data_IF_647797667917
#
_entry.id   IF_647797667917
#
_cell.length_a   1.000
_cell.length_b   1.000
_cell.length_c   1.000
_cell.angle_alpha   90.00
_cell.angle_beta   90.00
_cell.angle_gamma   90.00
#
_symmetry.space_group_name_H-M   'P 1'
#
loop_
_entity.id
_entity.type
_entity.pdbx_description
1 polymer ?
#
# COMPACT_ATOMS: atom_id res chain seq x y z
N UNK A 1 -52.11 55.61 41.60
CA UNK A 1 -51.80 54.24 41.33
C UNK A 1 -50.51 54.28 40.83
N UNK A 2 -49.47 54.17 41.07
CA UNK A 2 -48.03 53.88 40.90
C UNK A 2 -48.02 52.97 40.70
N UNK A 3 -47.48 52.51 39.28
CA UNK A 3 -47.00 51.06 38.75
C UNK A 3 -45.38 50.45 39.53
N UNK A 4 -44.71 49.98 39.89
CA UNK A 4 -43.42 49.56 39.93
C UNK A 4 -42.82 48.44 38.95
N UNK A 5 -42.03 48.61 38.22
CA UNK A 5 -41.89 47.99 37.08
C UNK A 5 -40.47 46.65 37.58
N UNK A 6 -40.59 45.27 37.87
CA UNK A 6 -39.57 44.29 38.80
C UNK A 6 -38.83 44.02 37.39
N UNK A 7 -38.29 43.80 36.99
CA UNK A 7 -36.89 43.49 36.14
C UNK A 7 -36.76 42.05 36.89
N UNK A 8 -37.01 40.69 36.28
CA UNK A 8 -36.53 39.61 36.85
C UNK A 8 -35.23 39.36 35.76
N UNK A 9 -33.80 39.06 36.52
CA UNK A 9 -32.87 38.63 35.78
C UNK A 9 -32.85 37.24 35.63
N UNK A 10 -33.16 36.20 34.68
CA UNK A 10 -32.88 35.06 34.23
C UNK A 10 -30.97 34.61 34.46
N UNK A 11 -30.65 33.88 35.62
CA UNK A 11 -29.52 33.47 35.45
C UNK A 11 -29.54 32.12 34.85
N UNK A 12 -29.36 32.12 33.54
CA UNK A 12 -28.72 30.68 32.85
C UNK A 12 -27.92 29.55 33.12
N UNK A 13 -28.15 29.01 33.94
CA UNK A 13 -27.33 28.13 34.26
C UNK A 13 -27.08 27.33 32.89
N UNK A 14 -25.75 27.06 32.32
CA UNK A 14 -25.67 26.28 31.70
C UNK A 14 -25.52 24.86 32.55
N UNK A 15 -25.99 23.97 32.16
CA UNK A 15 -25.72 22.48 32.51
C UNK A 15 -24.88 21.78 31.71
N UNK A 16 -23.60 22.00 32.06
CA UNK A 16 -22.76 21.11 31.18
C UNK A 16 -22.78 20.05 30.76
N UNK A 17 -23.29 19.13 30.34
CA UNK A 17 -23.55 17.47 29.78
C UNK A 17 -22.75 17.51 29.10
N UNK A 18 -21.65 16.75 30.01
CA UNK A 18 -20.60 16.07 29.33
C UNK A 18 -20.95 14.78 28.42
N UNK A 19 -20.70 15.45 27.08
CA UNK A 19 -21.36 14.41 26.38
C UNK A 19 -20.59 13.21 26.52
N UNK A 20 -21.21 11.88 27.40
CA UNK A 20 -20.78 10.92 26.96
C UNK A 20 -20.09 10.23 25.43
N UNK A 21 -18.71 10.42 26.00
CA UNK A 21 -17.70 10.33 24.33
C UNK A 21 -17.97 8.89 24.71
N UNK A 22 -18.65 8.30 23.75
CA UNK A 22 -18.88 6.95 23.74
C UNK A 22 -17.99 6.67 22.85
N UNK A 23 -16.89 5.50 23.05
CA UNK A 23 -16.21 5.40 21.71
C UNK A 23 -16.79 4.06 20.76
N UNK A 24 -16.39 4.23 19.67
CA UNK A 24 -16.28 3.25 19.05
C UNK A 24 -15.40 1.78 19.47
N UNK A 25 -16.30 0.63 19.31
CA UNK A 25 -15.87 -0.16 19.38
C UNK A 25 -15.16 -1.51 18.55
N UNK A 26 -13.73 -0.95 18.56
CA UNK A 26 -12.43 -1.17 17.79
C UNK A 26 -12.67 -2.36 18.28
N UNK A 27 -12.15 -3.10 16.90
CA UNK A 27 -10.97 -5.13 17.34
C UNK A 27 -10.05 -4.93 17.61
N UNK A 28 -9.44 -5.33 18.84
CA UNK A 28 -8.06 -5.38 18.44
C UNK A 28 -7.50 -6.56 17.63
N UNK A 29 -6.96 -6.03 16.40
CA UNK A 29 -6.68 -6.81 15.44
C UNK A 29 -5.19 -7.42 15.49
N UNK A 30 -4.38 -6.74 16.23
CA UNK A 30 -3.23 -7.80 16.82
C UNK A 30 -3.61 -8.55 17.92
N UNK A 31 -4.08 -8.66 18.24
CA UNK A 31 -4.59 -9.94 19.40
C UNK A 31 -5.60 -10.54 18.44
N UNK A 32 -6.38 -10.52 17.33
CA UNK A 32 -7.52 -11.17 16.86
C UNK A 32 -5.78 -12.18 15.39
N UNK A 33 -5.32 -11.33 14.97
CA UNK A 33 -4.46 -11.82 14.10
C UNK A 33 -3.23 -13.27 15.02
N UNK A 34 -2.50 -12.54 16.23
CA UNK A 34 -2.19 -14.09 16.75
C UNK A 34 -2.81 -14.64 16.86
N UNK A 35 -4.32 -14.92 17.13
CA UNK A 35 -4.91 -16.02 18.02
C UNK A 35 -5.69 -16.66 16.42
N UNK A 36 -5.89 -16.34 15.26
CA UNK A 36 -5.99 -16.78 14.24
C UNK A 36 -4.68 -17.66 13.72
N UNK A 37 -3.37 -17.09 14.08
CA UNK A 37 -1.94 -17.90 13.56
C UNK A 37 -2.18 -19.08 14.53
N UNK A 38 -2.63 -18.97 15.87
CA UNK A 38 -2.54 -20.14 16.54
C UNK A 38 -3.69 -21.23 16.56
N UNK A 39 -4.98 -20.61 15.69
CA UNK A 39 -5.65 -21.83 15.12
C UNK A 39 -5.18 -22.16 14.32
N UNK A 40 -4.34 -21.50 12.94
CA UNK A 40 -4.23 -21.90 11.87
C UNK A 40 -2.70 -22.97 12.05
N UNK A 41 -1.97 -23.02 12.98
CA UNK A 41 -0.78 -24.08 13.31
C UNK A 41 -1.28 -24.99 14.23
N UNK A 42 -2.70 -25.00 14.67
CA UNK A 42 -3.45 -26.65 14.93
C UNK A 42 -4.49 -26.64 13.71
N UNK A 43 -4.26 -26.16 12.68
CA UNK A 43 -5.29 -27.26 11.63
C UNK A 43 -7.06 -26.55 12.11
N UNK A 44 -6.78 -25.68 12.82
CA UNK A 44 -8.17 -25.15 12.81
C UNK A 44 -8.76 -23.88 11.99
N UNK A 45 -8.46 -23.94 10.82
CA UNK A 45 -9.13 -22.98 10.02
C UNK A 45 -9.97 -22.64 9.79
N UNK A 46 -11.34 -23.24 10.09
CA UNK A 46 -12.25 -22.79 10.35
C UNK A 46 -12.46 -21.94 11.47
N UNK A 47 -12.08 -21.53 12.92
CA UNK A 47 -11.98 -21.24 13.67
C UNK A 47 -11.56 -19.72 13.54
N UNK A 48 -10.42 -19.54 12.81
CA UNK A 48 -9.83 -18.53 12.49
C UNK A 48 -10.77 -17.95 11.73
N UNK A 49 -11.29 -18.25 10.50
CA UNK A 49 -12.43 -17.82 9.23
C UNK A 49 -13.17 -17.29 10.30
N UNK A 50 -14.08 -17.92 11.35
CA UNK A 50 -14.96 -17.35 12.04
C UNK A 50 -14.68 -15.78 12.46
N UNK A 51 -13.34 -16.11 13.33
CA UNK A 51 -12.92 -14.72 13.86
C UNK A 51 -12.69 -13.66 12.93
N UNK A 52 -11.87 -13.82 11.88
CA UNK A 52 -11.58 -12.82 11.04
C UNK A 52 -13.01 -12.38 10.50
N UNK A 53 -13.89 -13.42 10.20
CA UNK A 53 -15.50 -13.26 9.42
C UNK A 53 -16.59 -11.66 10.94
N UNK A 54 -15.89 -12.40 11.76
CA UNK A 54 -16.88 -11.52 12.93
C UNK A 54 -15.98 -10.15 13.74
N UNK A 55 -14.63 -10.00 12.96
CA UNK A 55 -13.75 -8.93 13.33
C UNK A 55 -14.05 -7.91 12.00
N UNK A 56 -14.54 -8.91 10.67
CA UNK A 56 -14.91 -8.14 9.52
C UNK A 56 -16.58 -7.09 9.80
N UNK A 57 -17.32 -7.79 10.64
CA UNK A 57 -18.69 -7.41 10.71
C UNK A 57 -18.47 -6.47 11.64
N UNK A 58 -17.76 -6.12 12.72
CA UNK A 58 -17.30 -5.29 13.49
C UNK A 58 -17.33 -4.02 12.94
N UNK A 59 -15.58 -4.34 12.32
CA UNK A 59 -14.80 -3.03 11.75
C UNK A 59 -15.53 -2.83 10.36
N UNK A 60 -16.42 -3.47 9.64
CA UNK A 60 -16.91 -3.13 8.46
C UNK A 60 -15.38 -3.14 7.15
N UNK A 61 -14.79 -3.62 7.09
CA UNK A 61 -13.41 -3.99 6.88
C UNK A 61 -13.36 -5.40 5.59
N UNK A 62 -13.17 -4.83 4.28
CA UNK A 62 -13.17 -5.66 3.09
C UNK A 62 -12.11 -6.69 3.62
N UNK A 63 -11.09 -6.12 3.89
CA UNK A 63 -10.04 -7.09 3.78
C UNK A 63 -10.18 -8.65 5.04
N UNK A 64 -10.31 -8.32 6.35
CA UNK A 64 -10.73 -9.00 6.96
C UNK A 64 -11.42 -9.98 7.11
N UNK A 65 -12.67 -9.55 5.61
CA UNK A 65 -13.44 -10.88 5.11
C UNK A 65 -12.37 -11.56 4.29
N UNK A 66 -11.93 -10.93 3.43
CA UNK A 66 -10.52 -11.67 2.49
C UNK A 66 -10.28 -13.08 3.42
N UNK A 67 -9.51 -12.46 4.52
CA UNK A 67 -8.55 -13.39 5.19
C UNK A 67 -9.66 -14.09 5.84
N UNK A 68 -11.23 -14.18 5.93
CA UNK A 68 -12.15 -15.09 6.38
C UNK A 68 -12.11 -16.03 5.33
N UNK A 69 -12.79 -15.73 4.29
CA UNK A 69 -12.56 -16.37 3.13
C UNK A 69 -11.75 -17.66 2.53
N UNK A 70 -9.91 -16.93 2.60
CA UNK A 70 -9.34 -17.79 2.33
C UNK A 70 -8.83 -18.72 3.95
N UNK A 71 -9.43 -18.48 4.95
CA UNK A 71 -8.90 -19.48 6.04
C UNK A 71 -10.89 -20.40 6.22
N UNK A 72 -11.78 -20.25 5.45
CA UNK A 72 -12.72 -20.56 5.24
C UNK A 72 -12.59 -22.08 3.90
N UNK A 73 -11.88 -21.48 2.98
CA UNK A 73 -11.53 -22.56 1.63
C UNK A 73 -10.40 -23.06 2.01
N UNK A 74 -9.41 -23.08 3.02
CA UNK A 74 -8.20 -24.14 3.51
C UNK A 74 -9.45 -24.94 4.36
N UNK A 75 -10.52 -24.97 5.05
CA UNK A 75 -10.99 -25.54 5.99
C UNK A 75 -12.32 -26.36 5.03
N UNK A 76 -12.20 -26.53 3.76
CA UNK A 76 -13.36 -26.20 2.95
C UNK A 76 -14.19 -26.27 2.70
N UNK A 77 -14.93 -25.18 3.50
CA UNK A 77 -15.90 -24.42 3.70
C UNK A 77 -16.71 -23.86 2.40
N UNK A 78 -16.48 -24.06 0.95
CA UNK A 78 -17.45 -23.17 0.05
C UNK A 78 -18.30 -22.04 -0.02
N UNK A 79 -19.51 -22.93 0.77
CA UNK A 79 -20.21 -21.66 1.02
C UNK A 79 -19.56 -20.68 1.78
N UNK A 80 -19.14 -21.04 2.95
CA UNK A 80 -18.68 -19.78 4.13
C UNK A 80 -17.56 -18.69 3.29
N UNK A 81 -16.66 -19.52 2.94
CA UNK A 81 -15.79 -18.82 1.69
C UNK A 81 -16.55 -17.93 0.62
N UNK A 82 -17.43 -18.03 0.07
CA UNK A 82 -18.21 -17.37 -0.85
C UNK A 82 -19.04 -16.57 -0.33
N UNK A 83 -19.51 -16.44 0.69
CA UNK A 83 -20.07 -15.36 1.59
C UNK A 83 -19.36 -14.02 2.44
N UNK A 84 -18.25 -14.72 2.72
CA UNK A 84 -16.59 -13.94 2.93
C UNK A 84 -16.42 -13.34 2.22
N UNK A 85 -16.64 -13.84 0.38
CA UNK A 85 -15.95 -12.62 -0.60
C UNK A 85 -17.27 -11.87 -1.00
N UNK A 86 -18.46 -12.44 -0.89
CA UNK A 86 -19.95 -11.22 -0.89
C UNK A 86 -19.60 -10.22 0.49
N UNK A 87 -19.64 -10.64 1.42
CA UNK A 87 -19.48 -8.87 2.21
C UNK A 87 -17.92 -8.18 1.74
N UNK A 88 -16.57 -8.58 1.50
CA UNK A 88 -15.65 -8.19 1.08
C UNK A 88 -16.12 -7.22 -0.09
N UNK A 89 -16.62 -7.51 -0.92
CA UNK A 89 -17.56 -6.92 -2.26
C UNK A 89 -18.57 -5.76 -1.75
N UNK A 90 -18.69 -5.90 -0.43
CA UNK A 90 -20.03 -5.14 -0.40
C UNK A 90 -19.27 -3.56 0.73
N UNK A 91 -17.85 -4.26 1.27
CA UNK A 91 -17.01 -3.43 1.91
C UNK A 91 -15.98 -2.76 1.40
N UNK A 92 -15.92 -3.13 -0.17
CA UNK A 92 -14.78 -2.10 -1.20
C UNK A 92 -13.92 -3.19 -1.19
N UNK A 93 -13.63 -4.83 -1.55
CA UNK A 93 -13.27 -5.03 -2.20
C UNK A 93 -13.11 -4.50 -3.48
N UNK A 94 -11.95 -4.68 -4.18
CA UNK A 94 -11.88 -4.23 -6.05
C UNK A 94 -11.09 -5.38 -6.41
N UNK A 95 -10.22 -6.06 -5.98
CA UNK A 95 -9.71 -7.49 -7.10
C UNK A 95 -10.76 -8.10 -7.68
N UNK A 96 -11.12 -8.29 -9.05
CA UNK A 96 -11.74 -9.21 -9.52
C UNK A 96 -11.54 -11.07 -9.44
N UNK A 97 -10.23 -10.87 -9.60
CA UNK A 97 -9.11 -12.27 -9.79
C UNK A 97 -9.23 -12.93 -8.28
N UNK A 98 -10.15 -12.84 -6.99
CA UNK A 98 -9.66 -12.59 -5.71
C UNK A 98 -10.04 -14.29 -5.30
N UNK A 99 -11.03 -15.18 -6.48
CA UNK A 99 -11.29 -16.32 -6.02
C UNK A 99 -9.89 -16.86 -6.59
N UNK A 100 -9.22 -16.76 -7.43
CA UNK A 100 -7.98 -17.44 -7.89
C UNK A 100 -6.72 -17.07 -6.70
N UNK A 101 -6.83 -16.09 -6.49
CA UNK A 101 -5.59 -15.72 -5.58
C UNK A 101 -5.83 -16.25 -4.17
N UNK A 102 -7.14 -16.41 -3.91
CA UNK A 102 -7.50 -17.09 -2.61
C UNK A 102 -7.49 -19.08 -3.02
N UNK A 103 -7.17 -19.49 -4.39
CA UNK A 103 -7.39 -20.76 -4.33
C UNK A 103 -8.80 -21.56 -3.89
N UNK A 104 -9.78 -20.77 -4.45
CA UNK A 104 -11.22 -21.08 -4.14
C UNK A 104 -11.83 -21.64 -5.74
N UNK A 105 -11.23 -21.40 -6.71
CA UNK A 105 -11.81 -21.65 -7.60
C UNK A 105 -12.04 -22.90 -8.17
N UNK A 106 -11.35 -24.45 -7.76
CA UNK A 106 -11.99 -25.19 -7.97
C UNK A 106 -12.79 -25.82 -6.64
N UNK A 107 -12.30 -25.26 -5.45
CA UNK A 107 -13.51 -25.53 -4.34
C UNK A 107 -14.73 -24.91 -4.57
N UNK A 108 -15.10 -23.91 -5.62
CA UNK A 108 -16.48 -23.16 -5.31
C UNK A 108 -16.98 -23.42 -6.82
N UNK A 109 -16.17 -24.11 -8.08
CA UNK A 109 -16.66 -24.31 -9.58
C UNK A 109 -18.19 -24.23 -9.49
N UNK A 110 -19.01 -25.35 -8.92
CA UNK A 110 -20.23 -25.45 -9.13
C UNK A 110 -21.38 -25.44 -8.15
N UNK A 111 -21.02 -23.90 -6.88
CA UNK A 111 -21.86 -23.88 -6.30
C UNK A 111 -22.86 -22.55 -6.68
N UNK A 112 -24.15 -23.06 -6.30
CA UNK A 112 -25.17 -21.91 -6.79
C UNK A 112 -24.96 -20.68 -6.67
N UNK A 113 -24.11 -19.73 -5.30
CA UNK A 113 -23.93 -18.46 -5.19
C UNK A 113 -22.81 -18.24 -6.73
N UNK A 114 -22.00 -19.07 -7.59
CA UNK A 114 -21.25 -18.57 -8.40
C UNK A 114 -21.46 -17.54 -9.52
N UNK A 115 -22.75 -17.91 -10.01
CA UNK A 115 -23.53 -17.15 -11.08
C UNK A 115 -23.74 -15.18 -10.81
N UNK A 116 -24.25 -15.17 -9.53
CA UNK A 116 -24.28 -14.00 -9.13
C UNK A 116 -23.01 -13.03 -8.34
N UNK A 117 -21.77 -14.22 -7.93
CA UNK A 117 -20.54 -14.05 -7.41
C UNK A 117 -20.00 -13.36 -8.57
N UNK A 118 -19.60 -13.99 -9.47
CA UNK A 118 -19.04 -14.08 -11.10
C UNK A 118 -19.43 -12.98 -11.47
N UNK A 119 -20.81 -12.67 -11.65
CA UNK A 119 -21.18 -11.40 -12.55
C UNK A 119 -21.05 -9.76 -11.48
N UNK A 120 -20.93 -10.30 -9.68
CA UNK A 120 -20.20 -8.85 -9.00
C UNK A 120 -18.70 -8.77 -9.55
N UNK A 121 -18.01 -9.57 -9.29
CA UNK A 121 -16.23 -9.65 -10.17
C UNK A 121 -16.40 -9.02 -11.20
N UNK A 122 -17.09 -9.55 -12.13
CA UNK A 122 -17.30 -9.01 -13.78
C UNK A 122 -17.25 -7.18 -13.52
N UNK A 123 -18.48 -6.86 -12.50
CA UNK A 123 -18.37 -5.18 -12.63
C UNK A 123 -17.69 -4.85 -11.98
N UNK A 124 -16.96 -5.13 -10.82
CA UNK A 124 -15.70 -4.47 -10.51
C UNK A 124 -14.31 -4.60 -11.82
N UNK A 125 -14.38 -5.30 -12.34
CA UNK A 125 -13.27 -5.83 -13.60
C UNK A 125 -13.61 -4.45 -14.44
N UNK A 126 -14.45 -4.74 -14.73
CA UNK A 126 -15.03 -3.46 -15.53
C UNK A 126 -14.92 -1.72 -15.01
N UNK A 127 -15.01 -1.67 -13.77
CA UNK A 127 -14.87 -0.82 -13.00
C UNK A 127 -13.48 -0.72 -13.22
N UNK A 128 -12.38 -1.46 -12.75
CA UNK A 128 -11.00 -1.19 -13.09
C UNK A 128 -10.23 -0.93 -14.06
N UNK A 129 -10.88 -1.33 -15.41
CA UNK A 129 -10.24 -1.45 -16.38
C UNK A 129 -10.38 0.22 -17.18
N UNK A 130 -11.45 1.01 -16.69
CA UNK A 130 -11.48 2.36 -17.31
C UNK A 130 -10.67 3.17 -16.33
N UNK A 131 -9.84 3.79 -16.72
CA UNK A 131 -8.77 5.15 -15.92
C UNK A 131 -9.98 5.87 -15.95
N UNK A 132 -11.29 6.54 -16.53
CA UNK A 132 -12.20 7.08 -16.14
C UNK A 132 -12.61 7.26 -14.54
N UNK A 133 -12.34 5.99 -14.05
CA UNK A 133 -12.69 5.64 -12.78
C UNK A 133 -11.68 5.47 -11.92
N UNK A 134 -10.76 5.63 -12.35
CA UNK A 134 -9.06 5.80 -11.40
C UNK A 134 -9.12 7.29 -10.91
N UNK A 135 -9.16 7.14 -9.18
CA UNK A 135 -9.20 8.13 -8.30
C UNK A 135 -8.04 7.96 -7.19
N UNK A 136 -7.52 9.07 -6.61
CA UNK A 136 -6.84 8.94 -5.60
C UNK A 136 -7.47 9.63 -4.82
N UNK A 137 -7.68 9.74 -3.23
CA UNK A 137 -8.59 10.14 -2.29
C UNK A 137 -7.62 10.50 -1.10
N UNK A 138 -7.59 11.91 -1.48
CA UNK A 138 -7.20 12.29 0.30
C UNK A 138 -7.61 12.62 1.49
N UNK A 139 -8.82 12.35 1.42
CA UNK A 139 -9.67 12.39 2.69
C UNK A 139 -9.59 12.21 3.32
N UNK A 140 -8.77 11.24 4.35
CA UNK A 140 -8.31 10.38 5.53
C UNK A 140 -7.41 11.10 5.75
N UNK A 141 -6.13 12.25 5.39
CA UNK A 141 -5.58 13.10 5.50
C UNK A 141 -6.36 14.01 6.65
N UNK A 142 -6.75 15.22 5.76
CA UNK A 142 -7.76 16.11 5.95
C UNK A 142 -8.80 15.86 7.30
N UNK A 143 -9.25 14.55 7.10
CA UNK A 143 -9.70 14.18 8.02
C UNK A 143 -9.03 14.02 9.83
N UNK A 144 -7.68 13.52 9.64
CA UNK A 144 -7.21 12.84 10.43
C UNK A 144 -6.84 14.29 11.62
N UNK A 145 -6.36 15.48 10.68
CA UNK A 145 -5.95 16.20 12.09
C UNK A 145 -6.74 17.17 13.20
N UNK A 146 -8.31 16.74 13.13
CA UNK A 146 -9.10 17.13 13.57
C UNK A 146 -9.04 15.68 15.07
N UNK A 147 -8.62 14.88 15.03
CA UNK A 147 -9.04 13.91 16.13
C UNK A 147 -7.20 13.86 16.57
N UNK A 148 -6.43 13.95 15.91
CA UNK A 148 -5.05 14.02 16.40
C UNK A 148 -5.36 15.87 17.35
N UNK A 149 -5.56 16.10 17.13
CA UNK A 149 -5.50 17.90 18.18
C UNK A 149 -6.11 17.34 18.96
N UNK A 150 -7.56 16.56 19.29
CA UNK A 150 -8.10 16.07 20.48
C UNK A 150 -7.38 15.53 21.21
N UNK A 151 -6.85 14.37 20.64
CA UNK A 151 -5.98 13.69 21.14
C UNK A 151 -4.44 13.82 21.74
N UNK A 152 -4.03 14.98 21.07
CA UNK A 152 -3.04 15.60 21.44
C UNK A 152 -3.28 16.37 23.03
N UNK A 153 -4.62 17.27 23.10
CA UNK A 153 -4.58 18.13 24.07
C UNK A 153 -5.81 17.40 25.07
N UNK A 154 -6.30 16.48 24.88
CA UNK A 154 -6.80 15.05 26.07
C UNK A 154 -6.55 14.24 25.77
N UNK A 155 -5.35 14.08 26.24
CA UNK A 155 -4.51 12.35 26.02
C UNK A 155 -5.29 11.64 27.09
N UNK A 156 -5.72 11.43 27.97
CA UNK A 156 -6.75 10.70 28.58
C UNK A 156 -7.40 9.89 27.98
N UNK A 157 -8.47 10.80 26.94
CA UNK A 157 -9.17 10.33 25.83
C UNK A 157 -8.70 10.03 24.54
N UNK A 158 -7.35 10.33 24.46
CA UNK A 158 -6.49 10.03 23.31
C UNK A 158 -6.63 9.11 22.11
N UNK A 159 -6.60 7.89 22.70
CA UNK A 159 -7.39 6.48 22.31
C UNK A 159 -8.71 6.29 21.49
N UNK A 160 -9.89 7.67 22.20
CA UNK A 160 -11.31 6.92 21.94
C UNK A 160 -11.27 8.40 20.65
N UNK A 161 -10.24 9.34 20.61
CA UNK A 161 -10.64 10.15 19.53
C UNK A 161 -9.76 9.63 18.02
N UNK A 162 -8.89 9.14 18.48
CA UNK A 162 -7.77 7.43 17.23
C UNK A 162 -8.43 7.31 17.34
N UNK A 163 -9.48 6.56 17.78
CA UNK A 163 -10.76 4.91 17.32
C UNK A 163 -11.79 5.73 16.47
N UNK A 164 -12.44 7.16 17.09
CA UNK A 164 -13.27 7.67 16.19
C UNK A 164 -12.94 7.79 14.62
N UNK A 165 -11.82 8.66 14.27
CA UNK A 165 -11.14 9.11 13.42
C UNK A 165 -11.75 7.88 12.20
N UNK A 166 -11.26 6.28 12.81
CA UNK A 166 -11.04 5.46 12.08
C UNK A 166 -12.82 4.93 11.95
N UNK A 167 -13.79 4.94 13.02
CA UNK A 167 -15.35 4.33 12.90
C UNK A 167 -15.65 5.55 11.92
N UNK A 168 -15.56 6.32 12.03
CA UNK A 168 -16.18 7.77 10.83
C UNK A 168 -15.52 7.23 9.80
N UNK A 169 -14.78 7.05 9.54
CA UNK A 169 -13.82 6.84 8.53
C UNK A 169 -14.88 6.40 6.80
N UNK A 170 -14.32 5.85 6.27
CA UNK A 170 -14.11 5.04 4.84
C UNK A 170 -13.82 3.72 4.89
N UNK A 171 -14.86 2.96 4.16
CA UNK A 171 -14.33 1.31 4.26
C UNK A 171 -12.63 0.86 3.99
N UNK A 172 -11.97 1.96 3.07
CA UNK A 172 -10.73 1.61 2.81
C UNK A 172 -10.08 2.01 4.49
N UNK A 173 -10.74 3.01 5.35
CA UNK A 173 -9.69 3.84 6.55
C UNK A 173 -10.00 2.53 7.19
N UNK A 174 -10.89 1.74 7.06
CA UNK A 174 -11.00 0.34 8.26
C UNK A 174 -10.36 -0.48 7.93
N UNK A 175 -9.83 -1.05 6.99
CA UNK A 175 -9.37 -1.84 6.14
C UNK A 175 -7.72 -1.26 6.29
N UNK A 176 -7.49 0.18 6.10
CA UNK A 176 -6.03 0.67 6.62
C UNK A 176 -5.97 0.16 8.14
N UNK A 177 -6.98 0.66 8.96
CA UNK A 177 -7.03 -0.03 10.27
C UNK A 177 -6.32 -1.28 10.56
N UNK A 178 -6.85 -2.52 9.94
CA UNK A 178 -6.33 -3.73 9.64
C UNK A 178 -5.41 -4.08 9.25
N UNK A 179 -4.40 -3.63 8.26
CA UNK A 179 -3.34 -3.31 7.84
C UNK A 179 -2.14 -2.93 8.50
N UNK A 180 -2.12 -1.37 9.04
CA UNK A 180 -1.00 -0.97 9.76
C UNK A 180 -1.65 -0.55 11.15
N UNK A 181 -2.46 -0.02 11.32
CA UNK A 181 -2.78 0.36 12.55
C UNK A 181 -2.88 -0.69 13.52
N UNK A 182 -3.19 -1.56 13.69
CA UNK A 182 -3.88 -3.10 14.06
C UNK A 182 -4.95 -2.57 15.70
N UNK A 183 -4.53 -1.52 16.70
CA UNK A 183 -5.29 -0.89 17.33
C UNK A 183 -5.09 0.50 17.62
N UNK A 184 -6.04 0.77 17.97
CA UNK A 184 -5.89 2.49 18.81
C UNK A 184 -4.71 2.89 19.90
N UNK A 185 -4.56 1.74 20.78
CA UNK A 185 -3.40 1.76 21.47
C UNK A 185 -1.86 2.02 20.69
N UNK A 186 -1.06 1.53 19.71
CA UNK A 186 -0.59 1.40 19.32
C UNK A 186 -0.43 2.94 17.96
N UNK A 187 -1.71 3.59 17.46
CA UNK A 187 -1.40 5.19 17.23
C UNK A 187 -1.49 5.89 18.31
N UNK A 188 -2.05 6.10 19.12
CA UNK A 188 -1.86 6.89 20.45
C UNK A 188 0.02 6.57 20.71
N UNK A 189 0.67 5.60 20.86
CA UNK A 189 1.83 5.15 21.57
C UNK A 189 2.89 6.23 20.18
N UNK A 190 3.08 5.85 18.79
CA UNK A 190 3.58 6.55 17.56
C UNK A 190 3.16 7.81 17.70
N UNK A 191 1.82 8.25 17.31
CA UNK A 191 1.54 9.48 16.88
C UNK A 191 1.67 10.69 17.86
N UNK A 192 0.88 10.57 19.11
CA UNK A 192 0.65 11.35 20.37
C UNK A 192 1.39 10.70 21.41
N UNK A 193 2.52 10.00 21.97
CA UNK A 193 3.03 9.79 23.02
C UNK A 193 4.83 10.42 22.29
N UNK A 194 5.01 9.38 21.22
CA UNK A 194 6.55 9.17 20.96
C UNK A 194 6.90 10.46 19.64
N UNK A 195 5.95 10.71 18.73
CA UNK A 195 6.40 11.37 17.89
C UNK A 195 5.35 12.87 17.66
N UNK A 196 4.81 13.22 18.48
CA UNK A 196 3.65 14.58 17.96
C UNK A 196 4.52 15.64 17.66
N UNK A 197 5.51 16.04 17.85
CA UNK A 197 6.13 16.98 16.82
C UNK A 197 6.34 16.77 15.71
N UNK A 198 6.29 15.33 14.93
CA UNK A 198 6.55 15.42 14.03
C UNK A 198 5.08 15.73 13.15
N UNK A 199 4.10 14.92 13.61
CA UNK A 199 2.53 15.25 13.36
C UNK A 199 2.82 16.73 13.02
N UNK A 200 2.69 17.16 14.00
CA UNK A 200 2.23 18.88 14.18
C UNK A 200 3.03 19.19 12.97
N UNK A 201 4.91 19.27 12.95
CA UNK A 201 5.89 19.50 11.46
C UNK A 201 5.04 18.92 10.38
N UNK A 202 4.03 17.35 10.15
CA UNK A 202 3.54 17.13 8.73
C UNK A 202 2.27 17.87 8.31
N UNK A 203 1.82 18.11 9.50
CA UNK A 203 0.68 19.01 9.34
C UNK A 203 0.59 20.37 8.86
N UNK A 204 2.01 20.93 8.97
CA UNK A 204 2.42 22.24 8.49
C UNK A 204 2.94 22.34 6.89
N UNK A 205 3.77 21.66 6.75
CA UNK A 205 4.68 20.78 5.52
C UNK A 205 4.05 19.94 4.58
N UNK A 206 2.71 19.81 4.69
CA UNK A 206 1.86 18.65 3.72
C UNK A 206 0.80 19.81 3.65
N UNK A 207 -0.13 20.56 2.60
CA UNK A 207 -1.02 21.01 2.49
C UNK A 207 -2.05 20.28 1.42
N UNK A 208 -2.99 20.57 1.85
CA UNK A 208 -3.88 20.03 0.61
C UNK A 208 -3.87 20.02 -0.89
N UNK A 209 -3.37 21.65 -1.27
CA UNK A 209 -3.27 21.72 -2.77
C UNK A 209 -1.70 21.55 -3.24
N UNK A 210 -0.83 20.21 -2.22
CA UNK A 210 0.44 19.78 -2.81
C UNK A 210 -0.42 18.49 -2.82
N UNK A 211 -1.16 17.91 -1.87
CA UNK A 211 -1.86 16.31 -2.14
C UNK A 211 -2.77 16.28 -3.61
N UNK A 212 -3.17 17.35 -3.46
CA UNK A 212 -4.07 17.65 -5.32
C UNK A 212 -3.40 17.49 -6.12
N UNK A 213 -1.94 18.22 -6.34
CA UNK A 213 -1.23 18.27 -7.16
C UNK A 213 -0.41 16.72 -7.63
N UNK A 214 0.02 16.44 -6.35
CA UNK A 214 0.48 14.76 -6.37
C UNK A 214 -0.35 13.80 -7.06
N UNK A 215 -1.24 13.70 -6.58
CA UNK A 215 -3.09 13.14 -7.31
C UNK A 215 -3.05 13.36 -8.82
N UNK A 216 -3.12 14.49 -8.84
CA UNK A 216 -2.91 15.03 -10.57
C UNK A 216 -1.73 14.33 -11.29
N UNK A 217 -0.74 14.48 -11.04
CA UNK A 217 0.14 14.05 -11.59
C UNK A 217 0.63 12.74 -12.17
N UNK A 218 0.02 11.92 -10.81
CA UNK A 218 -0.24 10.46 -10.82
C UNK A 218 -1.10 9.90 -11.98
N UNK A 219 -2.75 10.94 -11.75
CA UNK A 219 -3.55 10.18 -12.66
C UNK A 219 -2.76 11.07 -14.14
N UNK A 220 -2.29 11.96 -14.10
CA UNK A 220 -1.91 11.83 -15.64
C UNK A 220 -1.07 11.22 -16.36
N UNK A 221 0.14 10.62 -15.61
CA UNK A 221 1.09 9.57 -15.88
C UNK A 221 0.08 7.75 -15.98
N UNK A 222 -1.08 7.84 -14.78
CA UNK A 222 -2.12 6.46 -15.04
C UNK A 222 -2.96 6.67 -16.62
N UNK A 223 -2.83 7.76 -16.94
CA UNK A 223 -3.78 7.97 -18.42
C UNK A 223 -2.66 7.78 -19.01
N UNK A 224 -1.46 7.98 -19.51
CA UNK A 224 -0.89 7.53 -20.57
C UNK A 224 0.12 6.61 -20.38
N UNK A 225 -0.36 5.66 -19.33
CA UNK A 225 -0.30 4.40 -19.10
C UNK A 225 -1.60 3.75 -19.85
N UNK A 226 -2.48 3.90 -19.39
CA UNK A 226 -3.74 3.29 -20.08
C UNK A 226 -3.78 3.57 -21.82
N UNK A 227 -2.71 4.18 -22.32
CA UNK A 227 -2.90 4.34 -23.93
C UNK A 227 -1.38 3.32 -24.22
N UNK A 228 -0.65 2.91 -23.43
CA UNK A 228 0.68 1.68 -23.84
C UNK A 228 -0.04 0.80 -23.35
N UNK A 229 -0.66 0.21 -22.09
CA UNK A 229 -1.31 -0.97 -21.61
C UNK A 229 -2.79 -1.05 -21.74
N UNK A 230 -3.60 -1.15 -22.79
CA UNK A 230 -4.90 -0.94 -22.86
C UNK A 230 -5.71 -2.08 -21.66
N UNK A 231 -4.81 -3.29 -21.38
CA UNK A 231 -5.86 -3.86 -20.45
C UNK A 231 -4.84 -3.53 -18.86
N UNK A 232 -4.57 -1.96 -18.55
CA UNK A 232 -4.21 -1.95 -17.48
C UNK A 232 -5.39 -1.88 -16.36
N UNK A 233 -4.91 -2.33 -14.85
CA UNK A 233 -6.06 -1.59 -13.90
C UNK A 233 -6.00 -0.47 -13.39
N UNK A 234 -6.94 0.16 -12.62
CA UNK A 234 -6.64 1.49 -11.93
C UNK A 234 -7.05 1.21 -10.20
N UNK A 235 -6.48 0.57 -9.60
CA UNK A 235 -7.66 0.39 -8.18
C UNK A 235 -7.66 1.37 -7.65
N UNK A 236 -8.16 1.69 -6.62
CA UNK A 236 -8.69 3.10 -5.71
C UNK A 236 -7.64 3.43 -4.74
N UNK A 237 -6.57 4.00 -4.53
CA UNK A 237 -5.53 4.94 -4.13
C UNK A 237 -6.53 5.76 -2.95
N UNK A 238 -5.72 5.50 -2.24
CA UNK A 238 -5.91 6.27 -0.11
C UNK A 238 -4.05 6.57 -0.17
N UNK A 239 -4.06 8.62 0.15
CA UNK A 239 -3.36 9.15 1.15
C UNK A 239 -3.77 8.77 2.08
N UNK A 240 -2.66 8.21 2.88
CA UNK A 240 -3.21 8.68 4.43
C UNK A 240 -2.21 8.48 5.41
N UNK A 241 -2.55 9.31 6.98
CA UNK A 241 -1.17 9.35 7.62
C UNK A 241 -0.98 7.78 8.24
N UNK A 242 0.46 7.81 8.25
CA UNK A 242 1.00 6.30 9.15
C UNK A 242 1.48 6.35 10.19
N UNK A 243 2.44 5.18 10.19
CA UNK A 243 2.86 5.08 11.45
C UNK A 243 4.35 5.26 11.51
N UNK A 244 4.78 5.93 10.74
CA UNK A 244 6.16 6.18 10.10
C UNK A 244 7.08 4.90 9.59
N UNK A 245 6.04 3.82 8.91
CA UNK A 245 6.64 2.66 8.95
C UNK A 245 6.86 2.12 7.62
N UNK A 246 5.81 2.83 6.48
CA UNK A 246 6.10 2.15 4.96
C UNK A 246 5.79 3.34 4.23
N UNK A 247 6.37 3.65 2.86
CA UNK A 247 5.38 4.17 1.86
C UNK A 247 4.38 3.87 1.40
N UNK A 248 4.49 2.91 0.78
CA UNK A 248 3.55 1.87 -0.11
C UNK A 248 2.85 0.49 0.84
N UNK A 249 1.62 0.21 0.49
CA UNK A 249 0.82 -1.13 0.89
C UNK A 249 -0.16 -1.35 -0.45
N UNK A 250 0.00 -2.45 -0.61
CA UNK A 250 -1.05 -3.17 -1.53
C UNK A 250 -2.13 -4.02 -0.57
N UNK A 251 -3.04 -3.88 -1.67
CA UNK A 251 -4.14 -4.92 -0.66
C UNK A 251 -4.95 -5.51 -1.48
N UNK A 252 -6.29 -6.21 -1.58
CA UNK A 252 -7.28 -6.98 -2.79
C UNK A 252 -8.29 -5.21 -2.92
N UNK A 253 -8.01 -4.93 -2.00
CA UNK A 253 -9.43 -3.74 -1.97
C UNK A 253 -8.77 -2.00 -2.89
N UNK A 254 -7.35 -2.07 -1.90
CA UNK A 254 -6.74 -1.09 -2.89
C UNK A 254 -5.83 -0.31 -2.50
N UNK A 255 -5.11 0.76 -2.98
CA UNK A 255 -3.40 0.89 -2.63
C UNK A 255 -3.23 2.01 -1.88
N UNK A 256 -2.76 1.96 -0.62
CA UNK A 256 -2.59 3.01 0.30
C UNK A 256 -0.91 3.84 0.50
N UNK A 257 -0.69 4.96 0.41
CA UNK A 257 0.26 5.37 0.39
C UNK A 257 0.37 6.83 2.04
N UNK A 258 1.56 5.85 2.89
CA UNK A 258 1.72 6.93 3.70
C UNK A 258 2.35 7.91 3.81
N UNK A 259 1.62 9.15 4.00
CA UNK A 259 2.33 10.43 3.52
C UNK A 259 3.49 11.01 4.63
N UNK A 260 2.88 10.37 5.88
CA UNK A 260 4.63 10.92 6.70
C UNK A 260 5.64 9.98 6.83
N UNK A 261 5.79 9.65 5.06
CA UNK A 261 7.37 9.28 4.35
C UNK A 261 7.83 10.39 3.73
N UNK A 262 6.58 11.14 3.20
CA UNK A 262 7.29 11.99 2.66
C UNK A 262 7.77 13.71 3.02
N UNK A 263 7.86 13.84 3.85
CA UNK A 263 8.35 15.39 4.46
C UNK A 263 9.35 15.59 4.77
N UNK A 264 10.77 15.13 4.36
CA UNK A 264 11.95 15.43 4.62
C UNK A 264 12.25 16.76 4.37
N UNK A 265 12.74 17.48 5.50
CA UNK A 265 13.45 19.08 4.63
C UNK A 265 14.42 19.61 6.21
N UNK A 266 15.03 20.30 5.77
CA UNK A 266 16.06 20.53 6.98
C UNK A 266 15.63 20.76 8.17
N UNK A 267 13.95 21.12 8.10
CA UNK A 267 13.09 21.50 9.88
C UNK A 267 12.92 20.10 9.87
N UNK A 268 12.68 19.40 9.57
CA UNK A 268 12.17 18.07 9.70
C UNK A 268 12.38 17.58 11.23
N UNK A 269 11.77 17.49 12.35
CA UNK A 269 11.91 16.21 13.53
C UNK A 269 12.52 14.84 13.45
N UNK A 270 13.52 15.36 14.58
CA UNK A 270 14.26 13.66 14.53
C UNK A 270 14.46 12.95 15.67
N UNK A 271 13.96 13.40 16.51
CA UNK A 271 14.54 13.16 17.93
C UNK A 271 14.28 11.91 18.84
N UNK A 272 13.02 11.28 17.84
CA UNK A 272 12.34 9.71 18.39
C UNK A 272 12.18 9.24 17.03
N UNK A 273 13.08 9.43 15.64
CA UNK A 273 13.39 8.52 14.68
C UNK A 273 14.80 7.78 15.02
N UNK A 274 14.06 6.56 14.28
CA UNK A 274 15.28 5.71 14.00
C UNK A 274 16.13 5.88 12.91
N UNK A 275 17.59 5.32 13.01
CA UNK A 275 18.07 5.41 11.69
C UNK A 275 17.73 5.21 10.35
N UNK A 276 16.59 4.27 10.24
CA UNK A 276 15.82 3.42 9.09
C UNK A 276 15.03 4.31 8.73
N UNK A 277 14.27 5.06 9.60
CA UNK A 277 13.32 5.94 9.66
C UNK A 277 14.23 7.62 9.02
N UNK A 278 14.59 7.90 9.55
CA UNK A 278 15.76 9.46 8.73
C UNK A 278 16.22 8.86 7.81
N UNK A 279 16.92 7.63 7.34
CA UNK A 279 17.47 7.40 5.33
C UNK A 279 16.24 7.05 4.94
N UNK A 280 14.76 6.89 5.50
CA UNK A 280 13.90 6.28 4.21
C UNK A 280 12.60 7.67 3.77
N UNK A 281 12.46 8.41 5.00
CA UNK A 281 11.59 9.80 4.88
C UNK A 281 12.10 10.58 3.21
N UNK A 282 11.34 10.98 2.68
CA UNK A 282 12.12 11.52 1.70
C UNK A 282 11.48 12.81 1.34
N UNK A 283 11.36 13.65 0.30
CA UNK A 283 10.95 14.87 -0.09
C UNK A 283 9.69 14.43 -0.55
N UNK A 284 8.50 15.68 -0.36
CA UNK A 284 7.30 15.64 -0.66
C UNK A 284 7.37 15.53 -2.08
N UNK A 285 7.73 16.44 -3.05
CA UNK A 285 7.67 15.99 -4.16
C UNK A 285 7.80 14.07 -4.92
N UNK A 286 8.38 13.54 -4.38
CA UNK A 286 9.24 12.26 -4.78
C UNK A 286 7.60 11.15 -4.98
N UNK A 287 6.45 11.73 -3.86
CA UNK A 287 5.76 10.60 -3.62
C UNK A 287 5.09 10.61 -5.09
N UNK A 288 5.34 11.24 -5.97
CA UNK A 288 4.12 10.83 -7.17
C UNK A 288 5.23 9.58 -7.96
N UNK A 289 6.50 9.31 -7.59
CA UNK A 289 7.02 8.27 -8.33
C UNK A 289 6.78 6.59 -7.33
N UNK A 290 6.60 6.76 -5.81
CA UNK A 290 6.32 5.57 -5.32
C UNK A 290 4.94 5.42 -6.05
N UNK A 291 4.30 6.85 -5.49
CA UNK A 291 2.63 6.38 -6.14
C UNK A 291 2.75 5.51 -7.21
N UNK A 292 3.22 5.82 -7.95
CA UNK A 292 3.30 5.36 -9.36
C UNK A 292 3.92 3.49 -9.64
N UNK A 293 4.80 3.73 -9.06
CA UNK A 293 5.75 2.60 -8.82
C UNK A 293 4.75 1.64 -8.15
N UNK A 294 3.79 1.72 -6.94
CA UNK A 294 3.02 0.92 -6.36
C UNK A 294 2.14 -0.19 -7.28
N UNK A 295 1.29 1.28 -8.39
CA UNK A 295 0.31 0.97 -9.18
C UNK A 295 0.82 0.09 -9.78
N UNK A 296 2.10 -0.39 -10.70
CA UNK A 296 2.34 -1.14 -11.45
C UNK A 296 2.25 -2.12 -11.05
N UNK A 297 2.29 -2.19 -9.56
CA UNK A 297 2.82 -3.78 -9.19
C UNK A 297 1.43 -4.58 -9.70
N UNK A 298 0.33 -3.66 -9.19
CA UNK A 298 -1.35 -4.13 -9.87
C UNK A 298 -1.29 -4.18 -11.38
N UNK A 299 -0.32 -3.99 -12.35
CA UNK A 299 -0.38 -4.64 -13.33
C UNK A 299 0.20 -5.91 -13.76
N UNK A 300 0.83 -6.25 -12.45
CA UNK A 300 2.38 -7.32 -12.84
C UNK A 300 1.51 -9.02 -12.61
N UNK A 301 1.57 -9.60 -13.31
CA UNK A 301 1.13 -11.35 -13.65
C UNK A 301 2.01 -11.94 -14.00
N UNK A 302 3.02 -12.12 -13.31
CA UNK A 302 4.35 -13.46 -13.72
C UNK A 302 3.54 -15.08 -13.31
N UNK A 303 3.78 -15.82 -14.40
CA UNK A 303 3.96 -16.98 -13.92
C UNK A 303 4.87 -17.93 -13.89
N UNK A 304 5.86 -17.04 -14.01
CA UNK A 304 7.47 -17.89 -13.60
C UNK A 304 7.63 -17.88 -12.17
N UNK A 305 6.67 -19.06 -11.28
CA UNK A 305 6.94 -19.05 -9.68
C UNK A 305 8.09 -19.38 -8.85
N UNK A 306 8.93 -19.83 -9.61
CA UNK A 306 10.46 -20.78 -9.02
C UNK A 306 11.26 -19.26 -9.32
N UNK A 307 11.04 -18.87 -10.24
CA UNK A 307 12.25 -17.27 -10.64
C UNK A 307 12.08 -16.29 -10.10
N UNK A 308 10.61 -15.86 -9.68
CA UNK A 308 9.85 -15.26 -8.61
C UNK A 308 10.96 -15.21 -7.12
N UNK A 309 11.22 -16.32 -7.10
CA UNK A 309 12.07 -16.05 -5.63
C UNK A 309 13.32 -16.48 -5.46
N UNK A 310 14.28 -15.86 -7.00
CA UNK A 310 15.47 -15.58 -7.16
C UNK A 310 15.64 -14.14 -7.37
N UNK A 311 16.93 -13.62 -7.15
CA UNK A 311 17.62 -12.54 -7.27
C UNK A 311 16.91 -11.63 -9.01
N UNK A 312 17.35 -12.43 -10.13
CA UNK A 312 16.88 -12.08 -11.30
C UNK A 312 14.87 -12.17 -11.59
N UNK A 313 14.49 -12.80 -10.92
CA UNK A 313 12.84 -12.07 -11.25
C UNK A 313 12.56 -10.87 -10.61
N UNK A 314 13.38 -10.95 -9.24
CA UNK A 314 13.30 -9.86 -8.13
C UNK A 314 13.53 -8.36 -8.96
N UNK A 315 14.82 -8.28 -9.80
CA UNK A 315 15.24 -7.64 -10.76
C UNK A 315 14.24 -7.14 -11.35
N UNK A 316 13.52 -8.02 -12.01
CA UNK A 316 12.67 -7.48 -13.29
C UNK A 316 11.39 -6.85 -12.38
N UNK A 317 10.58 -7.48 -11.05
CA UNK A 317 9.67 -7.51 -10.20
C UNK A 317 9.73 -5.99 -9.83
N UNK A 318 10.62 -5.36 -9.33
CA UNK A 318 10.91 -4.23 -8.90
C UNK A 318 11.40 -3.31 -9.55
N UNK A 319 11.88 -3.58 -10.68
CA UNK A 319 12.91 -2.41 -11.52
C UNK A 319 11.75 -2.31 -12.85
N UNK A 320 10.61 -3.20 -13.32
CA UNK A 320 9.51 -2.72 -14.16
C UNK A 320 8.99 -1.84 -13.57
N UNK A 321 8.24 -1.71 -12.19
CA UNK A 321 7.88 -0.27 -11.48
C UNK A 321 8.61 0.37 -12.47
N UNK A 322 9.60 0.58 -11.53
CA UNK A 322 10.96 1.97 -11.69
C UNK A 322 11.12 2.56 -13.32
N UNK A 323 11.07 1.84 -13.98
CA UNK A 323 11.09 1.35 -15.61
C UNK A 323 9.98 2.13 -15.73
N UNK A 324 8.72 1.35 -15.40
CA UNK A 324 7.58 2.17 -16.09
C UNK A 324 7.25 3.57 -15.65
N UNK A 325 7.26 4.00 -14.18
CA UNK A 325 7.71 4.91 -13.74
C UNK A 325 8.06 6.09 -14.68
N UNK A 326 9.63 5.99 -15.01
CA UNK A 326 10.48 7.00 -15.90
C UNK A 326 9.51 6.84 -17.00
N UNK A 327 9.17 5.63 -17.69
CA UNK A 327 8.43 5.74 -18.92
C UNK A 327 7.28 6.97 -19.25
N UNK A 328 6.34 7.14 -17.63
CA UNK A 328 5.25 8.25 -18.00
C UNK A 328 6.05 9.62 -17.31
N UNK A 329 6.64 9.75 -17.00
CA UNK A 329 7.35 11.35 -16.47
C UNK A 329 7.41 12.18 -17.71
N UNK A 330 7.25 13.27 -17.46
CA UNK A 330 8.25 14.15 -18.48
C UNK A 330 10.04 13.94 -18.43
N UNK A 331 10.21 14.20 -19.90
CA UNK A 331 12.01 13.73 -19.84
C UNK A 331 12.49 12.37 -19.42
N UNK A 332 11.69 11.60 -19.07
CA UNK A 332 12.29 10.60 -18.58
C UNK A 332 12.89 10.07 -16.90
N UNK A 333 12.25 11.26 -16.35
CA UNK A 333 12.62 11.23 -15.00
C UNK A 333 12.74 10.35 -14.25
N UNK A 334 13.74 10.09 -13.14
CA UNK A 334 13.97 8.79 -12.39
C UNK A 334 13.34 9.09 -10.88
N UNK A 335 13.09 7.92 -9.91
CA UNK A 335 12.83 8.31 -8.59
C UNK A 335 14.54 8.71 -8.27
N UNK A 336 14.59 9.30 -7.22
CA UNK A 336 16.23 9.67 -6.30
C UNK A 336 16.67 8.58 -6.21
N UNK A 337 15.61 7.34 -5.71
CA UNK A 337 16.26 6.00 -5.28
C UNK A 337 17.44 5.35 -6.61
N UNK A 338 16.69 5.65 -7.70
CA UNK A 338 17.16 5.31 -8.34
C UNK A 338 18.49 6.09 -9.08
N UNK A 339 18.10 7.67 -9.07
CA UNK A 339 19.29 8.49 -9.76
C UNK A 339 20.12 8.33 -8.71
N UNK A 340 20.47 8.22 -7.49
CA UNK A 340 21.21 7.65 -6.63
C UNK A 340 22.09 6.44 -6.96
N UNK A 341 21.51 5.70 -7.60
CA UNK A 341 22.12 4.20 -7.65
C UNK A 341 22.85 4.49 -9.44
N UNK A 342 22.46 5.18 -10.42
CA UNK A 342 22.62 5.81 -11.32
C UNK A 342 23.89 6.20 -11.52
N UNK A 343 24.25 7.18 -10.16
CA UNK A 343 25.21 8.36 -10.10
C UNK A 343 26.28 7.37 -9.67
N UNK A 344 25.91 6.15 -8.50
CA UNK A 344 27.33 5.64 -8.02
C UNK A 344 27.78 4.30 -9.15
N UNK A 345 26.78 3.70 -10.20
CA UNK A 345 27.12 2.81 -11.15
C UNK A 345 27.58 3.90 -12.42
N UNK A 346 27.71 5.30 -12.26
CA UNK A 346 28.28 5.64 -13.76
C UNK A 346 30.00 5.67 -13.23
N UNK A 347 30.57 5.27 -11.88
CA UNK A 347 31.78 5.33 -11.89
C UNK A 347 32.40 3.38 -12.36
N UNK A 348 33.02 3.61 -13.55
CA UNK A 348 33.49 2.53 -14.03
C UNK A 348 33.85 1.24 -12.84
N UNK A 349 34.83 1.89 -11.87
CA UNK A 349 35.10 0.61 -10.94
C UNK A 349 33.80 0.26 -10.21
N UNK A 350 32.78 1.26 -9.73
CA UNK A 350 31.84 0.62 -8.90
C UNK A 350 30.79 -0.29 -9.91
N UNK A 351 30.43 0.05 -11.50
CA UNK A 351 30.01 -1.10 -12.15
C UNK A 351 30.65 -2.14 -12.39
N UNK A 352 31.62 -2.10 -12.76
CA UNK A 352 32.25 -3.36 -12.71
C UNK A 352 32.24 -4.68 -11.54
N UNK A 353 32.02 -4.12 -9.65
CA UNK A 353 32.45 -4.86 -8.88
C UNK A 353 30.40 -4.95 -8.98
N UNK A 354 29.89 -4.40 -9.16
CA UNK A 354 27.82 -4.46 -8.86
C UNK A 354 28.13 -5.54 -10.10
N UNK A 355 28.21 -5.34 -11.20
CA UNK A 355 28.20 -6.88 -12.10
C UNK A 355 28.57 -7.78 -11.91
N UNK A 356 30.16 -7.81 -11.51
CA UNK A 356 31.01 -9.04 -11.07
C UNK A 356 29.98 -9.93 -9.69
N UNK A 357 29.62 -8.48 -8.45
CA UNK A 357 28.96 -9.49 -7.25
C UNK A 357 27.37 -10.22 -8.46
N UNK A 358 26.74 -9.58 -8.89
CA UNK A 358 25.18 -9.45 -9.94
C UNK A 358 25.29 -10.75 -10.71
N UNK A 359 26.37 -10.89 -10.97
CA UNK A 359 26.69 -12.49 -11.99
C UNK A 359 26.69 -13.56 -10.98
N UNK A 360 27.17 -13.51 -9.98
CA UNK A 360 27.78 -14.15 -8.80
C UNK A 360 26.18 -14.73 -8.62
N UNK A 361 25.40 -13.78 -8.20
CA UNK A 361 24.47 -13.87 -7.26
C UNK A 361 22.78 -14.02 -7.58
N UNK A 362 23.15 -13.74 -9.17
CA UNK A 362 21.90 -13.92 -10.02
C UNK A 362 20.16 -14.77 -9.99
N UNK A 363 20.99 -16.34 -9.80
CA UNK A 363 20.29 -17.42 -9.10
C UNK A 363 20.49 -17.24 -7.71
N UNK A 364 20.31 -16.86 -7.14
CA UNK A 364 20.43 -16.88 -5.36
C UNK A 364 18.96 -16.23 -4.84
N UNK A 365 18.83 -16.90 -3.62
CA UNK A 365 17.70 -16.35 -3.14
C UNK A 365 17.78 -15.37 -2.23
N UNK A 366 19.43 -15.28 -1.34
CA UNK A 366 19.55 -14.41 -0.63
C UNK A 366 19.49 -12.96 -1.29
N UNK A 367 18.62 -12.15 -1.02
CA UNK A 367 18.27 -10.54 -1.71
C UNK A 367 19.03 -10.04 -1.02
N UNK A 368 19.81 -10.20 0.35
CA UNK A 368 20.18 -9.03 1.53
C UNK A 368 20.96 -8.06 0.82
N UNK A 369 21.73 -8.39 0.04
CA UNK A 369 23.02 -7.43 -1.20
C UNK A 369 22.13 -6.78 -1.61
N UNK A 370 21.15 -6.45 -2.17
CA UNK A 370 20.29 -6.42 -3.38
C UNK A 370 18.88 -5.60 -3.35
N UNK A 371 18.26 -6.19 -2.27
CA UNK A 371 16.69 -5.63 -1.68
C UNK A 371 16.36 -5.17 -0.56
N UNK A 372 16.14 -4.38 -0.13
CA UNK A 372 15.76 -3.38 1.24
C UNK A 372 16.28 -3.85 2.03
N UNK A 373 17.76 -3.35 1.84
CA UNK A 373 18.75 -3.19 2.88
C UNK A 373 19.18 -2.08 3.05
N UNK A 374 18.75 -0.98 3.02
CA UNK A 374 18.44 0.36 3.84
C UNK A 374 19.11 0.48 5.12
N UNK A 375 20.19 0.75 5.79
CA UNK A 375 20.73 1.04 6.77
C UNK A 375 21.41 -0.35 6.97
N UNK A 376 21.43 -0.90 6.63
CA UNK A 376 22.09 -2.77 6.52
C UNK A 376 23.45 -2.52 5.68
N UNK A 377 23.46 -2.22 4.19
CA UNK A 377 24.23 -2.48 3.76
C UNK A 377 25.11 -0.93 3.57
N UNK A 378 26.41 -0.61 3.71
CA UNK A 378 27.49 0.11 3.92
C UNK A 378 28.69 0.41 3.37
N UNK A 379 29.13 -0.75 2.33
CA UNK A 379 30.16 -0.43 1.14
C UNK A 379 29.48 0.09 -0.17
N UNK A 380 27.72 0.32 -0.50
CA UNK A 380 27.14 0.99 -1.72
C UNK A 380 25.54 1.50 -1.40
N UNK A 381 25.17 2.63 -2.00
CA UNK A 381 24.15 2.76 -1.73
C UNK A 381 23.39 1.13 -1.63
N UNK A 382 21.59 1.81 -1.29
CA UNK A 382 20.56 0.41 -0.96
C UNK A 382 20.20 0.06 -2.35
N UNK A 383 19.35 -0.72 -2.38
CA UNK A 383 18.58 -1.13 -3.12
C UNK A 383 18.95 -1.11 -4.50
N UNK A 384 20.05 -1.73 -5.00
CA UNK A 384 21.03 -1.53 -6.60
C UNK A 384 20.32 -2.65 -6.98
N UNK A 385 20.00 -3.50 -6.71
CA UNK A 385 18.75 -4.56 -7.20
C UNK A 385 17.67 -4.12 -8.38
N UNK A 386 16.96 -2.69 -7.79
CA UNK A 386 16.15 -2.09 -8.18
C UNK A 386 16.22 -1.41 -9.16
N UNK A 387 17.51 -0.86 -9.37
CA UNK A 387 18.33 -0.17 -10.39
C UNK A 387 18.80 -0.85 -11.22
N UNK A 388 19.47 -1.57 -11.11
CA UNK A 388 19.77 -2.99 -12.45
C UNK A 388 18.74 -3.23 -12.70
N UNK A 389 17.27 -4.33 -12.17
CA UNK A 389 16.25 -3.80 -12.42
C UNK A 389 15.80 -3.12 -13.63
N UNK A 390 15.58 -1.87 -13.47
CA UNK A 390 15.21 -1.04 -14.34
C UNK A 390 16.15 -0.64 -15.60
N UNK A 391 17.56 -0.98 -15.52
CA UNK A 391 18.19 -0.81 -16.93
C UNK A 391 18.05 -1.88 -17.87
N UNK A 392 17.68 -3.76 -16.93
CA UNK A 392 17.66 -4.49 -17.54
C UNK A 392 15.97 -4.44 -18.52
N UNK A 393 14.88 -4.28 -17.82
CA UNK A 393 13.67 -3.27 -18.19
C UNK A 393 13.47 -2.48 -19.55
N UNK A 394 14.02 -1.42 -19.25
CA UNK A 394 14.48 -0.05 -20.01
C UNK A 394 15.73 -0.59 -21.31
N UNK A 395 16.62 -1.38 -21.42
CA UNK A 395 16.99 -2.22 -22.37
C UNK A 395 15.98 -2.65 -23.07
N UNK A 396 15.59 -3.82 -22.71
CA UNK A 396 14.23 -4.54 -23.07
C UNK A 396 13.77 -4.06 -23.98
N UNK A 397 12.86 -2.92 -23.14
CA UNK A 397 12.13 -2.35 -23.86
C UNK A 397 12.31 -1.53 -25.40
N UNK A 398 13.96 -1.13 -24.90
CA UNK A 398 14.54 0.19 -26.26
C UNK A 398 15.02 -1.19 -27.18
N UNK A 399 15.20 -2.55 -26.97
CA UNK A 399 15.62 -2.89 -28.15
C UNK A 399 14.63 -3.47 -29.00
N UNK A 400 12.77 -3.86 -27.82
CA UNK A 400 12.14 -4.37 -28.66
C UNK A 400 11.25 -3.47 -30.50
N UNK A 401 11.19 -3.65 -31.18
CA UNK A 401 10.09 -3.61 -32.11
C UNK A 401 8.87 -2.93 -31.87
N UNK A 402 7.96 -3.71 -30.91
CA UNK A 402 7.12 -3.43 -30.41
C UNK A 402 7.08 -2.77 -29.21
N UNK A 403 6.62 -1.46 -28.61
CA UNK A 403 6.79 -1.09 -27.41
C UNK A 403 5.69 -1.45 -26.88
N UNK A 404 4.21 -1.79 -27.12
CA UNK A 404 3.12 -1.93 -26.13
C UNK A 404 3.18 -3.85 -25.67
N UNK A 405 3.75 -4.52 -26.95
CA UNK A 405 4.00 -5.92 -26.80
C UNK A 405 5.39 -6.06 -25.57
N UNK A 406 6.25 -4.89 -25.77
CA UNK A 406 7.32 -5.03 -24.43
C UNK A 406 6.83 -5.04 -23.49
N UNK A 407 6.10 -3.76 -22.74
CA UNK A 407 5.86 -3.91 -21.52
C UNK A 407 4.56 -4.80 -21.33
N UNK A 408 3.72 -5.07 -22.18
CA UNK A 408 2.63 -6.48 -21.70
C UNK A 408 3.96 -7.92 -21.27
N UNK A 409 5.09 -7.66 -21.96
CA UNK A 409 6.14 -9.28 -21.84
C UNK A 409 6.46 -8.31 -20.43
N UNK A 410 7.01 -7.17 -20.05
CA UNK A 410 7.37 -7.08 -18.68
C UNK A 410 6.42 -7.20 -17.68
N UNK A 411 5.38 -6.78 -17.48
CA UNK A 411 4.64 -7.59 -16.52
C UNK A 411 3.96 -8.73 -16.43
N UNK A 412 4.13 -9.54 -18.01
CA UNK A 412 3.01 -10.55 -17.85
C UNK A 412 4.01 -11.64 -17.92
N UNK A 413 5.54 -11.87 -17.81
CA UNK A 413 6.21 -13.00 -18.50
C UNK A 413 6.16 -14.44 -17.16
N UNK A 414 6.02 -15.47 -18.10
CA UNK A 414 5.59 -16.34 -17.67
C UNK A 414 7.69 -16.97 -17.71
N UNK A 415 8.80 -16.57 -17.95
CA UNK A 415 10.11 -16.75 -18.01
C UNK A 415 10.76 -15.68 -17.81
N UNK A 416 11.33 -15.20 -16.54
CA UNK A 416 12.27 -13.92 -16.01
C UNK A 416 13.33 -13.60 -16.54
N UNK A 417 13.83 -14.43 -17.74
CA UNK A 417 15.13 -15.17 -17.73
C UNK A 417 15.51 -14.39 -19.44
N UNK A 418 13.93 -14.21 -19.82
CA UNK A 418 13.75 -14.00 -21.19
C UNK A 418 13.76 -12.44 -21.73
N UNK A 419 13.23 -11.63 -20.58
CA UNK A 419 13.33 -10.21 -20.24
C UNK A 419 14.68 -9.73 -20.12
N UNK A 420 15.67 -10.83 -19.85
CA UNK A 420 17.14 -10.18 -19.66
C UNK A 420 18.19 -10.62 -20.78
N UNK A 421 17.69 -11.94 -21.66
CA UNK A 421 18.27 -12.15 -22.70
C UNK A 421 17.87 -11.18 -23.69
N UNK A 422 16.93 -10.79 -23.93
CA UNK A 422 16.30 -9.34 -24.85
C UNK A 422 17.27 -8.25 -24.54
N UNK A 423 17.28 -8.03 -23.50
CA UNK A 423 17.99 -7.03 -22.72
C UNK A 423 20.06 -6.85 -23.48
N UNK A 424 20.54 -5.90 -23.17
CA UNK A 424 21.89 -5.62 -23.37
C UNK A 424 22.43 -6.33 -22.13
N UNK A 425 22.26 -6.78 -20.97
CA UNK A 425 22.51 -7.39 -19.82
C UNK A 425 22.45 -8.65 -19.86
N UNK A 426 21.91 -9.51 -20.95
CA UNK A 426 22.08 -10.78 -21.15
C UNK A 426 22.88 -11.80 -20.71
N UNK A 427 24.43 -11.24 -20.44
CA UNK A 427 25.78 -12.12 -19.93
C UNK A 427 25.54 -11.97 -18.39
N UNK A 428 24.92 -11.29 -17.56
CA UNK A 428 25.05 -11.94 -16.13
C UNK A 428 23.79 -13.12 -15.64
N UNK A 429 23.16 -13.78 -16.74
CA UNK A 429 22.98 -15.41 -17.03
C UNK A 429 24.01 -15.84 -16.95
N UNK A 430 25.46 -15.98 -17.32
CA UNK A 430 26.28 -16.57 -17.49
C UNK A 430 26.22 -17.47 -18.93
N UNK A 431 27.63 -18.32 -19.00
CA UNK A 431 26.86 -19.25 -20.34
C UNK A 431 26.22 -20.31 -19.50
N UNK A 432 25.21 -20.65 -19.56
CA UNK A 432 24.30 -21.68 -18.86
C UNK A 432 24.34 -22.81 -18.73
#
# INVERSE_FOLDING_TARGET
MKYHYLIFLFSLIFSCQKADQTSCDLPDLERIGIQCDTFREKGKNAKAAHLYFKAGQQNQSSELFVYAAWQFGEANLADSALLAVKESIKYGLSSPYILEKLGLEKLTRDHNMREELDSLLYQIELQQNNVSNFEIVTAPVDRFWKYFDQALTDTLNGRIYLSNYICEGSFALKDYYHIRYENADKMYKVMIEKNPNYYLYLRKHISQEKLHNVAQEATQMMQKFAVLYPKAVFPKTYIVPDLINGSGTLTESSLYIGVDMFAKSDSMPKENLNDWQISTITEFENMKFDLVHELMHFQQSYADFEGKENLYGKLIEEGSCDFLVSLLTEDGEVSPGVQRNLDYLSVPKNYDFVMSELKRDIYSKDLSKWMHNGGAIKDRPSNLGYTMGFLICKSYYENANDKREAVKKILTTDDFKEIILGSDYKGILGNG
#
